data_IF_269629784224
#
_entry.id   IF_269629784224
#
_cell.length_a   1.000
_cell.length_b   1.000
_cell.length_c   1.000
_cell.angle_alpha   90.00
_cell.angle_beta   90.00
_cell.angle_gamma   90.00
#
_symmetry.space_group_name_H-M   'P 1'
#
loop_
_entity.id
_entity.type
_entity.pdbx_description
1 polymer ?
#
# COMPACT_ATOMS: atom_id res chain seq x y z
N UNK A 1 -23.95 0.83 -2.96
CA UNK A 1 -22.32 0.71 -1.30
C UNK A 1 -21.55 -0.14 -1.20
N UNK A 2 -20.57 0.24 -0.78
CA UNK A 2 -19.96 -1.49 -0.74
C UNK A 2 -19.64 -3.02 -0.89
N UNK A 3 -20.95 -3.48 -0.45
CA UNK A 3 -21.91 -4.81 -0.56
C UNK A 3 -22.43 -4.71 -2.18
N UNK A 4 -22.70 -3.52 -3.01
CA UNK A 4 -22.77 -3.91 -4.55
C UNK A 4 -21.48 -4.49 -5.16
N UNK A 5 -20.49 -3.74 -4.52
CA UNK A 5 -19.60 -3.96 -5.53
C UNK A 5 -18.74 -5.54 -4.80
N UNK A 6 -17.89 -6.26 -6.10
CA UNK A 6 -17.61 -7.17 -6.13
C UNK A 6 -15.94 -6.95 -5.66
N UNK A 7 -16.01 -7.69 -4.98
CA UNK A 7 -13.87 -7.72 -4.79
C UNK A 7 -13.24 -9.26 -4.80
N UNK A 8 -12.11 -9.45 -5.20
CA UNK A 8 -11.71 -10.49 -5.67
C UNK A 8 -10.30 -9.96 -4.55
N UNK A 9 -9.66 -11.56 -3.93
CA UNK A 9 -8.32 -11.77 -3.29
C UNK A 9 -7.37 -11.09 -4.09
N UNK A 10 -6.42 -10.66 -3.57
CA UNK A 10 -5.17 -9.99 -4.27
C UNK A 10 -4.50 -11.12 -4.93
N UNK A 11 -3.76 -11.35 -6.45
CA UNK A 11 -3.27 -12.32 -7.18
C UNK A 11 -2.48 -12.21 -7.70
N UNK A 12 -2.10 -13.22 -8.06
CA UNK A 12 -0.26 -13.60 -8.19
C UNK A 12 -0.14 -12.41 -9.62
N UNK A 13 -1.18 -12.24 -10.30
CA UNK A 13 -0.97 -11.73 -11.59
C UNK A 13 -1.24 -9.53 -11.12
N UNK A 14 -1.62 -9.23 -10.34
CA UNK A 14 -1.47 -8.37 -9.29
C UNK A 14 -0.64 -8.18 -8.68
N UNK A 15 0.46 -9.25 -8.34
CA UNK A 15 1.17 -8.88 -7.48
C UNK A 15 2.56 -8.74 -8.53
N UNK A 16 2.62 -9.24 -9.60
CA UNK A 16 3.67 -9.42 -10.37
C UNK A 16 3.39 -7.41 -11.04
N UNK A 17 2.31 -7.26 -11.29
CA UNK A 17 1.80 -5.24 -11.61
C UNK A 17 2.87 -4.78 -10.51
N UNK A 18 2.43 -4.86 -9.44
CA UNK A 18 2.64 -4.25 -7.96
C UNK A 18 4.21 -4.17 -7.91
N UNK A 19 4.83 -5.48 -8.35
CA UNK A 19 5.90 -5.38 -8.19
C UNK A 19 7.19 -4.35 -9.63
N UNK A 20 6.77 -4.77 -10.59
CA UNK A 20 6.96 -3.82 -12.16
C UNK A 20 8.16 -2.73 -11.61
N UNK A 21 8.81 -3.01 -12.58
CA UNK A 21 10.12 -1.95 -12.75
C UNK A 21 9.95 -0.67 -13.39
N UNK A 22 9.44 0.56 -12.91
CA UNK A 22 9.28 1.78 -13.08
C UNK A 22 9.66 2.30 -14.26
N UNK A 23 11.05 1.93 -13.22
CA UNK A 23 12.01 2.93 -14.57
C UNK A 23 12.47 1.86 -16.21
N UNK A 24 11.63 1.16 -16.86
CA UNK A 24 11.49 0.57 -17.70
C UNK A 24 9.66 0.64 -18.27
N UNK A 25 9.45 0.66 -17.30
CA UNK A 25 7.50 0.70 -17.63
C UNK A 25 6.71 1.92 -16.59
N UNK A 26 7.17 3.18 -16.82
CA UNK A 26 6.77 4.30 -15.73
C UNK A 26 5.54 4.81 -15.76
N UNK A 27 4.62 4.27 -17.02
CA UNK A 27 3.07 3.90 -16.85
C UNK A 27 2.31 3.36 -15.45
N UNK A 28 3.27 1.88 -15.30
CA UNK A 28 2.58 1.52 -14.21
C UNK A 28 2.29 1.52 -13.13
N UNK A 29 2.80 2.60 -12.78
CA UNK A 29 2.97 3.60 -11.05
C UNK A 29 1.24 3.95 -11.28
N UNK A 30 0.40 4.27 -11.98
CA UNK A 30 -0.88 4.76 -11.94
C UNK A 30 -1.40 3.24 -12.32
N UNK A 31 -1.46 2.74 -13.12
CA UNK A 31 -2.14 1.26 -12.59
C UNK A 31 -1.92 0.19 -11.35
N UNK A 32 -0.82 0.87 -11.08
CA UNK A 32 -0.72 0.10 -9.70
C UNK A 32 -1.32 1.06 -8.29
N UNK A 33 -1.37 2.50 -8.68
CA UNK A 33 -1.97 3.59 -7.82
C UNK A 33 -3.69 3.17 -8.01
N UNK A 34 -3.98 3.28 -9.32
CA UNK A 34 -5.45 2.44 -9.24
C UNK A 34 -5.74 0.84 -8.46
N UNK A 35 -5.13 0.02 -8.54
CA UNK A 35 -5.44 -1.31 -7.85
C UNK A 35 -5.26 -1.54 -6.66
N UNK A 36 -4.52 -0.42 -5.70
CA UNK A 36 -4.23 -0.02 -4.78
C UNK A 36 -5.34 0.94 -3.78
N UNK A 37 -6.05 2.11 -4.90
CA UNK A 37 -7.41 2.97 -4.59
C UNK A 37 -8.53 1.56 -4.46
N UNK A 38 -8.87 1.86 -3.39
CA UNK A 38 -10.38 1.23 -3.08
C UNK A 38 -10.26 -0.33 -2.79
N UNK A 39 -8.87 -0.93 -2.58
CA UNK A 39 -8.76 -1.75 -2.19
C UNK A 39 -8.80 -2.00 -0.51
N UNK A 40 -8.83 -2.90 -0.15
CA UNK A 40 -9.82 -3.74 1.61
C UNK A 40 -8.58 -3.96 1.92
N UNK A 41 -7.86 -3.47 2.88
CA UNK A 41 -6.62 -3.92 3.74
C UNK A 41 -7.24 -4.60 5.25
N UNK A 42 -7.23 -5.68 5.52
CA UNK A 42 -7.58 -6.28 6.58
C UNK A 42 -6.50 -6.81 7.55
N UNK A 43 -6.80 -6.38 8.83
CA UNK A 43 -5.92 -7.19 9.90
C UNK A 43 -6.49 -8.29 10.25
N UNK A 44 -5.68 -9.49 9.64
CA UNK A 44 -6.81 -11.15 10.72
C UNK A 44 -5.83 -11.50 11.90
N UNK A 45 -5.26 -10.42 13.00
CA UNK A 45 -5.41 -10.91 14.31
C UNK A 45 -6.06 -10.12 15.08
N UNK A 46 -6.71 -8.74 14.27
CA UNK A 46 -7.66 -7.95 15.40
C UNK A 46 -8.99 -7.86 14.40
N UNK A 47 -9.20 -8.26 13.62
CA UNK A 47 -10.33 -7.95 12.73
C UNK A 47 -10.93 -6.97 11.78
N UNK A 48 -9.79 -5.98 12.38
CA UNK A 48 -9.87 -4.59 11.89
C UNK A 48 -9.77 -4.12 10.41
N UNK A 49 -10.54 -3.45 9.61
CA UNK A 49 -10.08 -3.30 7.92
C UNK A 49 -10.43 -2.15 7.91
N UNK A 50 -9.56 -1.46 6.44
CA UNK A 50 -10.08 -0.28 6.10
C UNK A 50 -9.98 -0.16 4.54
N UNK A 51 -10.49 0.78 4.12
CA UNK A 51 -10.93 1.02 2.45
C UNK A 51 -9.67 1.70 2.38
N UNK A 52 -8.60 1.88 1.34
CA UNK A 52 -7.56 2.59 0.80
C UNK A 52 -8.25 3.37 0.09
N UNK A 53 -8.52 4.68 0.43
CA UNK A 53 -9.32 5.65 -0.48
C UNK A 53 -8.41 6.49 -1.92
N UNK A 54 -7.21 7.31 -1.01
CA UNK A 54 -6.04 7.77 -1.86
C UNK A 54 -4.73 7.42 -1.08
N UNK A 55 -4.05 7.08 -2.21
CA UNK A 55 -2.21 6.67 -2.29
C UNK A 55 -1.56 7.60 -3.22
N UNK A 56 -0.19 7.96 -2.58
CA UNK A 56 0.66 8.49 -2.83
C UNK A 56 2.29 7.84 -3.22
N UNK A 57 2.75 7.91 -4.26
CA UNK A 57 3.80 6.75 -5.14
C UNK A 57 4.78 7.19 -5.08
N UNK A 58 5.62 6.29 -4.02
CA UNK A 58 7.00 7.09 -3.91
C UNK A 58 8.10 5.59 -4.29
N UNK A 59 8.79 6.61 -5.41
CA UNK A 59 10.22 5.96 -5.92
C UNK A 59 11.32 5.71 -5.11
N UNK A 60 12.37 4.31 -5.34
CA UNK A 60 13.33 4.57 -4.80
C UNK A 60 14.94 5.94 -5.02
N UNK A 61 14.36 5.76 -6.63
CA UNK A 61 15.30 6.80 -7.02
C UNK A 61 14.65 8.36 -7.69
N UNK A 62 15.29 9.11 -7.43
CA UNK A 62 14.25 10.64 -7.83
C UNK A 62 14.27 10.61 -9.27
N UNK A 63 15.04 9.80 -9.97
CA UNK A 63 14.98 9.82 -11.75
C UNK A 63 14.11 9.03 -11.76
N UNK A 64 13.10 8.01 -11.50
CA UNK A 64 11.94 7.50 -11.94
C UNK A 64 10.65 8.18 -11.39
N UNK A 65 10.75 9.12 -10.28
CA UNK A 65 9.36 9.73 -9.58
C UNK A 65 9.91 11.15 -9.05
N UNK A 66 9.58 12.23 -9.06
CA UNK A 66 9.89 13.31 -8.25
C UNK A 66 9.90 13.11 -6.74
N UNK A 67 8.48 12.05 -6.39
CA UNK A 67 8.85 11.74 -4.79
C UNK A 67 9.76 10.63 -4.61
N UNK A 68 10.68 10.87 -3.59
CA UNK A 68 11.93 9.77 -3.42
C UNK A 68 11.13 9.60 -1.55
N UNK A 69 11.56 7.92 -1.76
CA UNK A 69 11.21 7.35 -0.55
C UNK A 69 12.41 7.77 0.39
N UNK A 70 12.50 8.08 1.23
CA UNK A 70 12.80 8.84 2.30
C UNK A 70 13.72 7.58 3.02
N UNK A 71 15.18 7.74 2.92
CA UNK A 71 16.02 6.58 4.10
C UNK A 71 15.90 6.55 5.02
N UNK A 72 15.16 5.32 5.56
CA UNK A 72 14.45 4.91 6.94
C UNK A 72 15.94 4.39 7.97
N UNK A 73 15.85 6.10 8.64
CA UNK A 73 16.58 5.76 9.68
C UNK A 73 15.84 5.32 11.20
N UNK A 74 15.59 4.32 11.35
CA UNK A 74 14.79 3.95 12.35
C UNK A 74 14.26 2.99 11.66
N UNK A 75 14.33 1.67 13.32
CA UNK A 75 13.22 0.51 13.43
C UNK A 75 11.94 0.32 12.64
N UNK A 76 11.43 0.03 11.61
CA UNK A 76 10.58 0.22 11.07
C UNK A 76 9.53 -0.94 11.83
N UNK A 77 8.50 -1.05 12.29
CA UNK A 77 8.24 -2.41 12.69
C UNK A 77 6.59 -2.95 11.16
N UNK A 78 7.43 -3.37 10.56
CA UNK A 78 7.22 -4.44 9.11
C UNK A 78 6.34 -5.02 10.58
N UNK A 79 4.67 -4.67 9.78
CA UNK A 79 3.26 -5.29 10.65
C UNK A 79 3.54 -6.76 10.40
N UNK A 80 4.22 -7.26 9.34
CA UNK A 80 4.53 -8.57 8.86
C UNK A 80 5.53 -9.36 8.16
N UNK A 81 6.50 -9.90 9.10
CA UNK A 81 7.54 -10.65 8.36
C UNK A 81 7.59 -11.32 7.48
N UNK A 82 6.42 -12.09 7.12
CA UNK A 82 5.75 -12.94 6.24
C UNK A 82 4.74 -11.93 5.15
N UNK A 83 4.84 -11.36 3.79
CA UNK A 83 4.30 -10.92 3.82
C UNK A 83 2.82 -12.42 3.41
N UNK A 84 1.44 -11.83 3.53
CA UNK A 84 0.60 -12.76 2.73
C UNK A 84 0.60 -12.70 1.15
N UNK A 85 1.31 -11.96 0.36
CA UNK A 85 0.95 -11.87 -0.78
C UNK A 85 2.74 -11.94 -1.35
N UNK A 86 3.40 -12.30 -2.48
CA UNK A 86 5.09 -11.92 -2.62
C UNK A 86 5.35 -10.12 -2.97
N UNK A 87 6.13 -10.32 -2.37
CA UNK A 87 6.69 -8.89 -2.48
C UNK A 87 5.90 -7.72 -1.98
N UNK A 88 4.71 -7.74 -1.60
CA UNK A 88 3.75 -7.19 -0.97
C UNK A 88 3.82 -6.63 0.69
N UNK A 89 4.85 -5.15 0.77
CA UNK A 89 4.42 -5.68 2.80
C UNK A 89 3.45 -4.33 3.01
N UNK A 90 2.15 -4.51 3.17
CA UNK A 90 1.45 -3.40 4.60
C UNK A 90 2.25 -2.88 5.71
N UNK A 91 2.95 -2.01 5.88
CA UNK A 91 3.66 -1.65 7.15
C UNK A 91 2.91 -0.41 7.69
N UNK A 92 3.15 0.01 9.14
CA UNK A 92 3.27 1.13 9.87
C UNK A 92 4.62 2.12 9.65
N UNK A 93 4.67 3.03 8.78
CA UNK A 93 5.98 3.62 9.03
C UNK A 93 6.10 4.80 10.48
N UNK A 94 6.70 4.33 11.32
CA UNK A 94 7.04 5.50 12.63
C UNK A 94 7.39 6.74 11.83
N UNK A 95 6.68 8.04 12.24
CA UNK A 95 7.18 9.21 11.79
C UNK A 95 6.76 10.23 13.82
N UNK A 96 7.66 11.06 13.70
CA UNK A 96 7.92 11.95 14.79
C UNK A 96 6.43 12.10 15.93
N UNK A 97 5.04 12.46 14.84
CA UNK A 97 4.30 12.52 15.38
C UNK A 97 3.00 11.24 15.07
N UNK A 98 3.75 9.98 14.45
CA UNK A 98 2.84 9.03 14.96
C UNK A 98 2.80 8.01 13.90
N UNK A 99 2.37 7.31 13.10
CA UNK A 99 2.92 6.48 11.74
C UNK A 99 1.99 6.89 10.78
N UNK A 100 2.78 6.72 9.57
CA UNK A 100 2.46 6.49 8.17
C UNK A 100 1.83 4.83 7.71
N UNK A 101 0.47 4.95 6.77
CA UNK A 101 0.77 3.61 6.45
C UNK A 101 1.13 3.18 4.62
N UNK A 102 1.86 2.60 5.04
CA UNK A 102 2.28 2.27 3.24
C UNK A 102 2.22 0.82 2.86
N UNK A 103 2.16 0.86 1.80
CA UNK A 103 2.15 -0.38 1.04
C UNK A 103 3.51 -0.52 0.17
N UNK A 104 4.50 -1.41 0.86
CA UNK A 104 5.56 -1.47 0.13
C UNK A 104 5.72 -2.58 -0.64
N UNK A 105 6.63 -2.23 -2.09
CA UNK A 105 7.00 -3.41 -3.10
C UNK A 105 8.07 -3.82 -3.42
N UNK A 106 8.75 -4.58 -3.97
CA UNK A 106 10.30 -4.79 -4.54
C UNK A 106 10.47 -3.54 -5.23
N UNK A 107 9.85 -2.55 -6.03
CA UNK A 107 10.16 -1.68 -6.51
C UNK A 107 10.00 -0.43 -6.11
N UNK A 108 9.31 0.00 -5.32
CA UNK A 108 8.17 1.02 -4.72
C UNK A 108 7.27 0.98 -3.57
N UNK A 109 7.32 2.01 -3.53
CA UNK A 109 6.46 2.62 -2.32
C UNK A 109 5.38 3.50 -1.89
N UNK A 110 4.05 3.30 -1.82
CA UNK A 110 3.03 3.79 -1.77
C UNK A 110 2.57 4.13 -0.22
N UNK A 111 2.50 5.18 -0.22
CA UNK A 111 2.31 6.27 1.16
C UNK A 111 0.07 6.18 0.98
N UNK A 112 -0.17 5.64 1.63
CA UNK A 112 -1.79 5.80 2.15
C UNK A 112 -1.60 7.03 2.79
N UNK A 113 -2.73 8.02 1.89
CA UNK A 113 -2.87 9.26 2.69
C UNK A 113 -4.44 9.22 3.27
N UNK A 114 -5.16 8.73 2.61
CA UNK A 114 -6.82 8.50 3.13
C UNK A 114 -7.02 7.51 3.05
N UNK A 115 -8.01 6.51 3.97
CA UNK A 115 -8.92 5.83 4.15
C UNK A 115 -9.92 5.97 4.96
N UNK A 116 -11.16 5.08 4.60
CA UNK A 116 -12.09 4.59 5.15
C UNK A 116 -11.99 3.52 6.24
N UNK A 117 -12.10 3.80 7.46
CA UNK A 117 -12.83 2.57 8.18
C UNK A 117 -13.43 2.02 7.96
N UNK A 118 -13.96 0.47 8.12
CA UNK A 118 -15.08 -0.39 7.89
C UNK A 118 -15.11 -1.21 9.25
N UNK A 119 -14.52 -0.89 10.01
CA UNK A 119 -14.48 -2.01 11.82
C UNK A 119 -15.50 -0.70 12.33
N UNK A 120 -15.65 0.16 12.06
CA UNK A 120 -16.77 1.25 13.26
C UNK A 120 -17.67 1.38 12.51
N UNK A 121 -18.58 1.10 13.65
CA UNK A 121 -20.08 1.25 13.29
C UNK A 121 -20.28 2.69 13.25
N UNK A 122 -21.44 3.29 12.66
CA UNK A 122 -21.88 4.66 12.93
C UNK A 122 -22.31 4.75 13.68
N UNK A 123 -21.91 5.88 14.55
CA UNK A 123 -22.67 6.38 16.31
C UNK A 123 -24.40 7.48 15.41
#
# INVERSE_FOLDING_TARGET
MLKERRYFELDQTISLLLNKDWMYEPHTKYACAQVLIGSIVMNTVNGKAILINTVEAYGRKKTIVIHKELSMSGNSSIITVIPAYPNIWPCNQPIKDGSNFVIGTQTYSFLVTSVIHLDRQEE
#
